data_IF_816625643910
#
_entry.id   IF_816625643910
#
_cell.length_a   1.000
_cell.length_b   1.000
_cell.length_c   1.000
_cell.angle_alpha   90.00
_cell.angle_beta   90.00
_cell.angle_gamma   90.00
#
_symmetry.space_group_name_H-M   'P 1'
#
loop_
_entity.id
_entity.type
_entity.pdbx_description
1 polymer ?
#
# COMPACT_ATOMS: atom_id res chain seq x y z
N UNK A 1 17.48 19.71 -23.42
CA UNK A 1 16.10 18.72 -23.15
C UNK A 1 14.80 18.76 -23.43
N UNK A 2 13.67 18.51 -23.88
CA UNK A 2 12.69 18.73 -24.60
C UNK A 2 11.88 18.85 -23.99
N UNK A 3 10.58 20.22 -23.82
CA UNK A 3 9.96 20.26 -22.57
C UNK A 3 9.20 19.14 -22.12
N UNK A 4 8.67 18.28 -22.73
CA UNK A 4 7.70 16.76 -22.38
C UNK A 4 9.25 15.39 -21.92
N UNK A 5 10.61 15.53 -21.75
CA UNK A 5 11.26 15.05 -21.12
C UNK A 5 11.35 15.78 -19.78
N UNK A 6 11.29 17.38 -19.68
CA UNK A 6 11.35 17.88 -18.47
C UNK A 6 10.39 17.32 -17.83
N UNK A 7 9.70 17.30 -17.88
CA UNK A 7 8.09 17.05 -17.27
C UNK A 7 7.97 15.29 -17.29
N UNK A 8 8.46 14.77 -17.72
CA UNK A 8 8.19 13.35 -17.70
C UNK A 8 9.36 13.20 -16.68
N UNK A 9 10.65 13.84 -16.43
CA UNK A 9 11.52 13.62 -15.38
C UNK A 9 11.07 13.83 -13.78
N UNK A 10 10.30 15.33 -14.12
CA UNK A 10 9.49 15.63 -12.77
C UNK A 10 8.34 14.69 -12.16
N UNK A 11 7.24 14.36 -12.94
CA UNK A 11 6.88 13.21 -12.96
C UNK A 11 6.92 12.24 -12.17
N UNK A 12 8.77 11.72 -13.16
CA UNK A 12 9.17 10.46 -12.11
C UNK A 12 9.46 10.78 -10.87
N UNK A 13 10.10 11.81 -10.62
CA UNK A 13 10.31 12.24 -9.34
C UNK A 13 9.34 12.30 -8.33
N UNK A 14 8.46 13.18 -8.48
CA UNK A 14 7.15 12.54 -7.77
C UNK A 14 6.71 11.90 -7.26
N UNK A 15 6.74 10.95 -8.11
CA UNK A 15 5.66 9.17 -8.38
C UNK A 15 7.36 8.55 -7.17
N UNK A 16 8.28 8.76 -6.97
CA UNK A 16 9.57 8.29 -6.19
C UNK A 16 9.16 9.08 -4.95
N UNK A 17 8.78 10.48 -4.65
CA UNK A 17 9.18 10.73 -3.65
C UNK A 17 7.92 10.48 -2.56
N UNK A 18 6.75 10.49 -3.40
CA UNK A 18 5.34 9.79 -3.12
C UNK A 18 5.57 8.68 -2.19
N UNK A 19 6.23 7.49 -3.18
CA UNK A 19 5.93 6.32 -2.41
C UNK A 19 7.65 5.70 -1.33
N UNK A 20 8.86 6.98 -1.38
CA UNK A 20 9.58 7.07 -0.96
C UNK A 20 9.37 7.27 0.72
N UNK A 21 8.23 7.74 0.83
CA UNK A 21 7.47 8.66 2.07
C UNK A 21 7.12 6.77 2.72
N UNK A 22 6.09 6.74 1.60
CA UNK A 22 5.38 5.36 2.38
C UNK A 22 6.57 4.02 3.16
N UNK A 23 7.25 4.00 2.10
CA UNK A 23 8.51 2.58 1.93
C UNK A 23 9.00 2.79 3.49
N UNK A 24 9.54 4.62 3.78
CA UNK A 24 10.12 4.96 4.97
C UNK A 24 9.67 4.51 5.87
N UNK A 25 8.46 4.32 6.42
CA UNK A 25 7.61 3.83 7.89
C UNK A 25 6.25 2.96 8.07
N UNK A 26 6.38 2.51 6.90
CA UNK A 26 5.04 1.44 6.69
C UNK A 26 5.58 0.00 7.12
N UNK A 27 6.72 -0.54 6.23
CA UNK A 27 6.85 -1.96 6.69
C UNK A 27 7.67 -1.69 8.30
N UNK A 28 8.28 -0.98 8.71
CA UNK A 28 9.08 -0.69 9.60
C UNK A 28 7.86 -0.18 11.06
N UNK A 29 7.04 0.38 10.75
CA UNK A 29 5.86 0.34 11.95
C UNK A 29 5.31 -0.70 13.14
N UNK A 30 5.34 -2.19 12.43
CA UNK A 30 4.99 -2.86 13.10
C UNK A 30 5.97 -3.23 14.12
N UNK A 31 7.04 -3.43 13.98
CA UNK A 31 8.36 -3.55 14.76
C UNK A 31 8.34 -2.38 15.96
N UNK A 32 8.35 -1.10 15.31
CA UNK A 32 8.30 0.09 16.11
C UNK A 32 6.97 0.00 17.74
N UNK A 33 6.07 -0.22 16.76
CA UNK A 33 5.02 -0.69 17.88
C UNK A 33 5.12 -1.24 18.58
N UNK A 34 5.29 -2.41 17.79
CA UNK A 34 5.76 -4.05 19.43
C UNK A 34 6.57 -4.29 20.25
N UNK A 35 7.96 -3.49 19.49
CA UNK A 35 9.35 -3.50 20.28
C UNK A 35 9.59 -2.67 21.19
N UNK A 36 8.95 -1.48 20.69
CA UNK A 36 9.55 0.13 21.11
C UNK A 36 8.27 0.78 21.84
N UNK A 37 7.13 0.91 21.56
CA UNK A 37 5.73 1.54 22.09
C UNK A 37 5.74 0.31 22.84
N UNK A 38 5.75 -1.01 22.92
CA UNK A 38 4.64 -1.78 23.09
C UNK A 38 3.66 -1.71 23.53
N UNK A 39 2.88 -2.12 22.22
CA UNK A 39 1.51 -1.88 21.81
C UNK A 39 0.89 -3.34 21.45
N UNK A 40 -0.13 -3.35 22.22
CA UNK A 40 -0.43 -4.75 21.81
C UNK A 40 -1.00 -5.02 20.54
N UNK A 41 -1.18 -6.38 20.18
CA UNK A 41 -1.30 -6.67 18.77
C UNK A 41 -2.72 -6.01 18.17
N UNK A 42 -3.33 -6.09 18.91
CA UNK A 42 -4.99 -5.55 18.53
C UNK A 42 -5.00 -3.96 18.11
N UNK A 43 -3.87 -3.01 18.81
CA UNK A 43 -3.40 -2.03 18.86
C UNK A 43 -2.72 -1.75 17.55
N UNK A 44 -1.70 -2.31 17.12
CA UNK A 44 -0.31 -2.66 15.96
C UNK A 44 -1.68 -2.66 14.68
N UNK A 45 -2.67 -3.93 15.13
CA UNK A 45 -3.56 -3.92 13.40
C UNK A 45 -4.35 -2.69 13.40
N UNK A 46 -5.07 -1.73 14.64
CA UNK A 46 -5.58 -0.86 14.24
C UNK A 46 -5.02 0.40 13.55
N UNK A 47 -3.68 0.27 13.93
CA UNK A 47 -2.42 1.41 13.28
C UNK A 47 -2.17 0.99 12.43
N UNK A 48 -2.53 -0.13 11.63
CA UNK A 48 -1.98 -0.23 10.03
C UNK A 48 -3.90 -0.04 9.28
N UNK A 49 -5.14 -0.17 10.28
CA UNK A 49 -6.14 0.11 9.78
C UNK A 49 -6.36 1.41 9.87
N UNK A 50 -5.10 2.43 10.29
CA UNK A 50 -5.59 3.74 9.75
C UNK A 50 -5.52 4.25 8.55
N UNK A 51 -4.31 3.58 7.66
CA UNK A 51 -4.30 3.11 6.18
C UNK A 51 -5.78 3.43 5.26
N UNK A 52 -6.14 2.05 5.40
CA UNK A 52 -7.60 2.08 4.97
C UNK A 52 -8.73 3.28 5.54
N UNK A 53 -8.83 3.58 6.72
CA UNK A 53 -9.84 4.48 6.78
C UNK A 53 -9.46 5.86 5.71
N UNK A 54 -7.90 6.55 5.78
CA UNK A 54 -8.03 6.95 4.75
C UNK A 54 -8.09 6.92 3.49
N UNK A 55 -7.95 5.15 3.00
CA UNK A 55 -8.56 4.94 1.83
C UNK A 55 -10.21 5.18 1.60
N UNK A 56 -11.10 5.01 2.55
CA UNK A 56 -12.32 5.10 2.63
C UNK A 56 -12.66 6.55 2.37
N UNK A 57 -11.70 7.58 3.29
CA UNK A 57 -12.11 9.08 3.06
C UNK A 57 -11.69 9.57 1.46
N UNK A 58 -10.63 9.27 1.15
CA UNK A 58 -10.10 9.97 -0.02
C UNK A 58 -10.86 10.00 -1.17
N UNK A 59 -12.18 9.15 -1.86
CA UNK A 59 -12.42 9.66 -2.61
C UNK A 59 -13.57 10.69 -1.98
N UNK A 60 -13.50 10.96 -1.47
CA UNK A 60 -14.56 12.02 -0.78
C UNK A 60 -13.98 13.72 -0.75
N UNK A 61 -12.27 13.29 -0.49
CA UNK A 61 -11.64 14.31 -0.07
C UNK A 61 -11.15 15.39 -1.33
N UNK A 62 -10.74 14.14 -2.67
CA UNK A 62 -10.64 14.39 -3.61
C UNK A 62 -11.84 14.58 -4.29
N UNK A 63 -12.82 13.98 -4.58
CA UNK A 63 -13.77 14.91 -5.22
C UNK A 63 -14.26 16.22 -4.78
N UNK A 64 -14.51 16.50 -3.79
CA UNK A 64 -15.03 17.46 -2.71
C UNK A 64 -13.83 18.78 -3.02
N UNK A 65 -12.83 18.91 -3.06
CA UNK A 65 -11.60 19.62 -2.51
C UNK A 65 -10.91 19.84 -4.27
N UNK A 66 -10.46 18.84 -4.40
CA UNK A 66 -9.53 18.76 -5.46
C UNK A 66 -10.45 19.15 -6.98
N UNK A 67 -11.74 18.42 -7.13
CA UNK A 67 -12.22 18.85 -8.34
C UNK A 67 -13.38 20.35 -8.48
N UNK A 68 -13.35 20.86 -7.29
CA UNK A 68 -14.40 22.11 -7.29
C UNK A 68 -13.25 23.10 -6.79
N UNK A 69 -12.27 23.05 -5.93
CA UNK A 69 -12.30 24.29 -5.80
C UNK A 69 -10.99 24.52 -5.83
N UNK A 70 -9.26 23.30 -5.60
CA UNK A 70 -7.87 23.57 -5.56
C UNK A 70 -7.44 22.97 -6.71
N UNK A 71 -6.47 23.87 -7.65
CA UNK A 71 -5.53 22.90 -8.09
C UNK A 71 -4.90 21.70 -7.53
N UNK A 72 -4.52 20.51 -8.23
CA UNK A 72 -4.36 19.43 -7.69
C UNK A 72 -2.80 19.53 -7.39
N UNK A 73 -1.99 20.11 -7.73
CA UNK A 73 -0.76 20.58 -7.47
C UNK A 73 -0.43 21.65 -6.05
N UNK A 74 -1.37 22.18 -6.01
CA UNK A 74 -1.67 22.67 -4.65
C UNK A 74 -1.92 21.89 -3.73
N UNK A 75 -3.05 21.32 -3.57
CA UNK A 75 -3.26 20.20 -2.83
C UNK A 75 -2.20 19.32 -2.59
N UNK A 76 -1.82 18.86 -3.64
CA UNK A 76 -0.52 17.93 -3.30
C UNK A 76 0.36 18.34 -2.07
N UNK A 77 0.58 19.82 -2.34
CA UNK A 77 2.12 20.65 -1.79
C UNK A 77 1.31 20.87 -0.78
N UNK A 78 -0.03 21.23 0.08
CA UNK A 78 -0.08 21.50 1.24
C UNK A 78 -0.53 20.23 2.55
N UNK A 79 -0.88 19.14 1.48
CA UNK A 79 -1.31 17.74 2.31
C UNK A 79 0.66 17.08 2.48
N UNK A 80 1.01 17.07 1.58
CA UNK A 80 2.60 16.86 1.69
C UNK A 80 3.27 17.36 2.95
N UNK A 81 3.13 19.06 3.11
CA UNK A 81 3.60 19.63 3.80
C UNK A 81 2.61 19.24 5.36
N UNK A 82 1.78 19.56 5.12
CA UNK A 82 0.78 18.54 6.69
C UNK A 82 1.22 17.46 6.92
N UNK A 83 0.88 16.54 6.17
CA UNK A 83 1.64 15.22 6.48
C UNK A 83 2.80 15.23 7.02
N UNK A 84 3.81 15.58 6.63
CA UNK A 84 4.96 16.10 7.05
C UNK A 84 5.66 16.35 8.28
N UNK A 85 4.80 17.62 8.75
CA UNK A 85 4.81 17.51 9.73
C UNK A 85 3.90 16.63 10.95
N UNK A 86 2.82 16.60 10.70
CA UNK A 86 2.37 15.08 11.26
C UNK A 86 3.21 14.23 11.57
N UNK A 87 3.85 13.80 10.76
CA UNK A 87 4.66 12.31 10.86
C UNK A 87 5.86 12.95 11.72
N UNK A 88 6.42 14.23 11.67
CA UNK A 88 7.64 14.30 12.78
C UNK A 88 7.17 14.71 14.10
N UNK A 89 5.55 14.45 14.17
CA UNK A 89 5.24 14.49 15.82
C UNK A 89 4.96 13.42 16.19
N UNK A 90 4.98 12.64 15.22
CA UNK A 90 4.37 10.66 15.52
C UNK A 90 5.21 10.70 16.57
N UNK A 91 6.72 10.44 16.48
CA UNK A 91 7.22 10.08 17.76
C UNK A 91 7.30 10.60 18.90
N UNK A 92 6.71 11.78 19.28
CA UNK A 92 6.42 12.17 20.63
C UNK A 92 5.12 11.62 21.23
N UNK A 93 4.17 10.81 20.10
CA UNK A 93 3.00 10.18 20.61
C UNK A 93 3.65 8.88 21.14
N UNK A 94 3.73 8.33 22.72
CA UNK A 94 4.12 7.15 22.99
C UNK A 94 3.47 6.71 23.54
N UNK A 95 1.78 6.99 23.96
CA UNK A 95 0.45 6.18 24.36
C UNK A 95 -0.43 5.84 22.83
N UNK A 96 -0.87 5.32 22.51
CA UNK A 96 -2.10 4.68 21.32
C UNK A 96 -3.27 5.35 20.96
N UNK A 97 -3.54 5.90 22.39
CA UNK A 97 -4.60 7.30 22.57
C UNK A 97 -4.00 8.15 21.93
N UNK A 98 -2.99 9.24 21.73
CA UNK A 98 -2.41 9.90 21.10
C UNK A 98 -1.86 9.60 19.68
N UNK A 99 -0.92 8.25 19.56
CA UNK A 99 -0.14 7.90 18.38
C UNK A 99 -1.68 7.26 16.84
N UNK A 100 -2.69 7.00 17.50
CA UNK A 100 -3.40 6.53 16.35
C UNK A 100 -4.69 7.28 15.45
N UNK A 101 -4.86 8.46 16.89
CA UNK A 101 -5.46 9.75 16.00
C UNK A 101 -4.49 10.78 15.25
N UNK A 102 -3.15 10.94 15.40
CA UNK A 102 -2.32 11.72 14.42
C UNK A 102 -1.64 10.22 13.28
N UNK A 103 -1.92 8.93 13.46
CA UNK A 103 -1.87 8.66 12.40
C UNK A 103 -2.84 8.53 11.34
N UNK A 104 -4.43 9.03 11.83
CA UNK A 104 -5.64 8.47 11.01
C UNK A 104 -5.30 10.10 10.58
N UNK A 105 -4.80 11.33 11.02
CA UNK A 105 -4.80 12.45 10.46
C UNK A 105 -3.72 12.59 9.34
N UNK A 106 -2.99 12.02 9.56
CA UNK A 106 -1.51 11.76 8.26
C UNK A 106 -2.28 10.86 6.97
N UNK A 107 -2.77 9.34 7.42
CA UNK A 107 -3.37 8.86 6.46
C UNK A 107 -4.62 9.46 5.85
N UNK A 108 -5.52 10.22 6.47
CA UNK A 108 -6.48 11.50 5.60
C UNK A 108 -5.60 12.26 4.65
N UNK A 109 -4.40 12.70 4.62
CA UNK A 109 -3.77 13.37 4.25
C UNK A 109 -3.04 12.82 2.67
N UNK A 110 -2.37 11.68 3.13
CA UNK A 110 -1.51 10.92 2.30
C UNK A 110 -2.23 9.96 1.29
N UNK A 111 -3.20 9.79 1.68
CA UNK A 111 -3.40 8.62 0.76
C UNK A 111 -4.68 9.34 -0.35
N UNK A 112 -5.01 10.62 -0.54
CA UNK A 112 -5.43 11.26 -1.18
C UNK A 112 -4.79 11.71 -2.40
N UNK A 113 -3.54 11.88 -1.93
CA UNK A 113 -2.35 11.99 -3.08
C UNK A 113 -2.11 11.09 -3.92
N UNK A 114 -2.21 9.89 -3.64
CA UNK A 114 -2.05 8.83 -4.60
C UNK A 114 -2.82 8.69 -6.07
N UNK A 115 -3.98 9.45 -5.58
CA UNK A 115 -5.04 9.34 -6.29
C UNK A 115 -5.10 10.51 -7.34
N UNK A 116 -4.35 11.75 -6.39
CA UNK A 116 -4.78 12.97 -7.05
C UNK A 116 -3.33 12.72 -8.05
N UNK A 117 -1.86 12.11 -7.93
CA UNK A 117 -0.52 12.16 -7.95
C UNK A 117 -0.94 11.57 -9.57
N UNK A 118 -1.26 9.99 -9.34
CA UNK A 118 -1.93 9.13 -10.99
C UNK A 118 -2.54 9.89 -11.68
N UNK A 119 -3.60 11.37 -11.33
CA UNK A 119 -4.78 11.98 -12.14
C UNK A 119 -3.78 13.43 -12.96
N UNK A 120 -3.06 13.62 -11.95
CA UNK A 120 -1.98 14.67 -12.52
C UNK A 120 -1.18 14.41 -13.64
N UNK A 121 -0.55 13.19 -13.08
CA UNK A 121 0.41 12.67 -14.43
C UNK A 121 -0.78 11.69 -15.61
N UNK A 122 -1.55 11.67 -15.46
CA UNK A 122 -2.35 10.92 -16.86
C UNK A 122 -2.79 12.33 -17.75
N UNK A 123 -3.03 13.45 -16.38
CA UNK A 123 -3.37 14.93 -17.45
C UNK A 123 -2.45 15.56 -17.97
N UNK A 124 -1.19 15.10 -18.22
CA UNK A 124 0.09 15.88 -18.59
C UNK A 124 0.88 15.18 -19.49
N UNK A 125 0.57 13.80 -19.63
CA UNK A 125 1.52 12.87 -20.48
C UNK A 125 0.91 13.24 -21.78
N UNK A 126 1.64 13.12 -22.99
CA UNK A 126 1.13 13.08 -23.98
C UNK A 126 0.57 11.72 -24.93
N UNK A 127 1.28 10.94 -24.57
CA UNK A 127 0.96 9.31 -24.51
C UNK A 127 0.63 8.63 -23.57
N UNK A 128 -0.14 9.20 -22.40
CA UNK A 128 -0.37 8.42 -21.14
C UNK A 128 -0.18 6.72 -21.16
N UNK A 129 -0.37 5.99 -22.25
CA UNK A 129 -0.53 4.31 -22.24
C UNK A 129 0.77 4.14 -22.50
N UNK A 130 2.00 4.96 -23.05
CA UNK A 130 3.60 4.18 -23.14
C UNK A 130 3.84 4.95 -21.80
N UNK A 131 3.97 6.31 -21.77
CA UNK A 131 4.47 6.64 -20.77
C UNK A 131 4.37 6.68 -18.89
N UNK A 132 3.26 6.79 -19.01
CA UNK A 132 3.05 6.48 -17.42
C UNK A 132 3.15 5.28 -16.93
N UNK A 133 3.53 4.04 -17.64
CA UNK A 133 4.11 3.24 -16.84
C UNK A 133 5.68 3.17 -16.23
N UNK A 134 6.19 4.03 -17.17
CA UNK A 134 7.52 4.36 -17.22
C UNK A 134 7.81 5.34 -15.95
N UNK A 135 6.86 6.31 -16.09
CA UNK A 135 6.84 7.27 -14.68
C UNK A 135 6.19 6.54 -13.49
N UNK A 136 5.50 6.10 -13.22
CA UNK A 136 5.31 4.82 -12.51
C UNK A 136 6.02 3.93 -11.76
N UNK A 137 6.67 3.28 -12.84
CA UNK A 137 7.75 2.94 -12.32
C UNK A 137 8.43 2.92 -11.15
N UNK A 138 9.13 4.01 -11.09
CA UNK A 138 9.94 4.90 -10.03
C UNK A 138 9.20 4.92 -8.63
N UNK A 139 8.16 4.87 -8.88
CA UNK A 139 7.41 4.49 -7.36
C UNK A 139 7.66 3.15 -6.51
N UNK A 140 7.88 2.50 -7.48
CA UNK A 140 8.66 1.03 -6.88
C UNK A 140 10.26 1.26 -6.46
N UNK A 141 10.81 1.92 -7.35
CA UNK A 141 12.20 2.66 -6.99
C UNK A 141 12.02 3.31 -5.23
N UNK A 142 11.18 4.33 -5.42
CA UNK A 142 11.21 5.06 -4.39
C UNK A 142 10.85 3.97 -3.02
N UNK A 143 9.85 3.09 -3.11
CA UNK A 143 9.75 2.26 -1.82
C UNK A 143 10.97 1.67 -1.56
N UNK A 144 11.13 1.26 -2.49
CA UNK A 144 12.34 0.10 -2.03
C UNK A 144 13.77 0.97 -1.60
N UNK A 145 13.80 2.65 -2.04
CA UNK A 145 14.99 3.52 -1.66
C UNK A 145 14.45 3.95 -0.23
N UNK A 146 13.29 4.03 0.12
CA UNK A 146 12.80 4.41 1.53
C UNK A 146 12.93 3.25 2.53
N UNK A 147 13.09 1.94 2.27
CA UNK A 147 13.29 1.06 3.03
C UNK A 147 14.77 0.95 3.79
N UNK A 148 15.84 1.00 2.01
CA UNK A 148 16.90 1.01 2.30
C UNK A 148 17.36 2.19 2.94
N UNK A 149 16.88 3.19 2.30
CA UNK A 149 17.34 4.73 3.54
C UNK A 149 16.90 4.34 4.93
N UNK A 150 16.01 4.31 5.35
CA UNK A 150 15.76 3.70 7.09
C UNK A 150 16.57 3.04 7.56
N UNK A 151 17.30 1.52 7.01
CA UNK A 151 17.88 0.40 6.81
C UNK A 151 19.24 0.99 7.18
N UNK A 152 19.85 1.96 6.25
CA UNK A 152 21.19 2.75 6.78
C UNK A 152 21.04 3.27 7.83
N UNK A 153 20.09 4.00 8.20
CA UNK A 153 20.50 5.34 9.41
C UNK A 153 20.32 4.40 10.36
N UNK A 154 19.15 3.55 10.69
CA UNK A 154 18.55 3.31 11.82
C UNK A 154 17.96 1.92 11.51
N UNK A 155 17.38 1.05 12.90
CA UNK A 155 16.68 -0.37 12.91
C UNK A 155 15.07 -0.04 12.31
N UNK A 156 14.45 -1.13 12.37
CA UNK A 156 12.70 -0.72 11.76
C UNK A 156 12.25 -0.51 12.85
N UNK A 157 12.64 -0.64 14.25
CA UNK A 157 12.08 -0.31 15.78
C UNK A 157 12.52 1.20 15.82
N UNK A 158 13.61 1.69 14.94
CA UNK A 158 13.31 3.25 15.38
C UNK A 158 12.32 4.17 15.32
N UNK A 159 12.38 5.37 15.93
CA UNK A 159 11.24 5.98 15.87
C UNK A 159 11.86 7.50 14.20
N UNK A 160 13.17 6.32 14.24
CA UNK A 160 13.65 7.56 12.86
C UNK A 160 13.11 7.55 11.76
N UNK A 161 12.06 6.55 11.76
CA UNK A 161 11.06 6.38 10.12
C UNK A 161 10.35 7.32 10.16
N UNK A 162 9.63 7.91 11.52
CA UNK A 162 8.40 9.04 10.83
C UNK A 162 8.96 10.10 10.69
N UNK A 163 10.98 10.53 10.93
CA UNK A 163 11.57 11.81 10.84
C UNK A 163 11.57 12.11 8.95
N UNK A 164 12.65 10.48 9.05
CA UNK A 164 12.68 10.08 7.66
C UNK A 164 11.57 10.56 6.35
N UNK A 165 10.53 9.71 6.85
CA UNK A 165 8.80 10.29 6.08
C UNK A 165 8.65 11.30 6.39
N UNK A 166 8.85 11.96 7.51
CA UNK A 166 8.34 13.39 7.65
C UNK A 166 9.01 14.53 6.76
N UNK A 167 10.53 13.97 6.74
CA UNK A 167 11.72 15.17 6.06
C UNK A 167 11.15 15.08 4.44
N UNK A 168 11.18 13.83 4.14
CA UNK A 168 10.85 13.34 2.56
C UNK A 168 9.81 13.91 2.13
N UNK A 169 8.47 14.16 2.95
CA UNK A 169 6.89 14.61 2.51
C UNK A 169 7.15 15.84 2.57
N UNK A 170 7.81 16.60 3.66
CA UNK A 170 7.92 17.82 2.97
C UNK A 170 8.39 18.28 2.20
N UNK A 171 9.68 17.53 1.42
CA UNK A 171 10.30 18.07 0.32
C UNK A 171 9.23 17.75 -0.79
N UNK A 172 8.35 16.67 -0.68
CA UNK A 172 7.34 15.93 -1.85
C UNK A 172 5.98 17.33 -1.84
N UNK A 173 5.93 17.62 -0.89
CA UNK A 173 4.88 19.59 -0.63
C UNK A 173 5.56 20.42 -1.67
N UNK A 174 6.81 20.67 -1.18
CA UNK A 174 7.19 21.59 -1.79
C UNK A 174 7.96 21.94 -3.09
N UNK A 175 8.47 20.04 -4.00
CA UNK A 175 8.07 19.74 -4.85
C UNK A 175 6.86 19.59 -5.88
N UNK A 176 6.03 19.29 -5.07
CA UNK A 176 4.46 19.47 -5.59
C UNK A 176 4.17 20.98 -6.46
N UNK A 177 4.59 21.91 -5.69
CA UNK A 177 4.34 23.20 -6.52
C UNK A 177 4.93 23.93 -7.64
N UNK A 178 6.43 22.67 -8.12
CA UNK A 178 6.94 22.58 -9.36
C UNK A 178 5.67 21.91 -10.73
N UNK A 179 5.31 21.41 -10.03
CA UNK A 179 4.70 20.22 -10.82
C UNK A 179 3.50 21.15 -11.98
N UNK A 180 2.87 20.77 -13.12
CA UNK A 180 2.46 21.47 -14.10
C UNK A 180 0.65 22.00 -13.00
N UNK A 181 0.45 23.05 -13.48
CA UNK A 181 -0.80 23.57 -13.34
C UNK A 181 -2.40 22.86 -13.72
N UNK A 182 -2.97 21.89 -12.77
CA UNK A 182 -3.86 21.58 -13.17
C UNK A 182 -4.89 21.73 -11.93
N UNK A 183 -6.06 22.81 -12.82
CA UNK A 183 -6.99 23.66 -12.41
C UNK A 183 -8.18 22.50 -12.58
N UNK A 184 -9.14 22.55 -11.30
CA UNK A 184 -10.36 21.81 -10.86
C UNK A 184 -10.94 21.48 -12.04
N UNK A 185 -11.13 20.25 -12.44
CA UNK A 185 -11.99 19.99 -13.33
C UNK A 185 -13.82 20.76 -13.37
N UNK A 186 -14.17 21.89 -14.14
CA UNK A 186 -15.26 22.36 -14.07
C UNK A 186 -16.60 21.51 -14.47
N UNK A 187 -16.78 20.52 -14.01
CA UNK A 187 -17.64 19.46 -13.62
C UNK A 187 -19.43 20.04 -13.01
N UNK A 188 -20.00 20.77 -13.82
CA UNK A 188 -21.21 21.08 -13.68
C UNK A 188 -22.35 20.46 -13.04
N UNK A 189 -21.54 18.93 -13.19
CA UNK A 189 -22.82 18.11 -13.23
C UNK A 189 -22.33 17.29 -11.37
N UNK A 190 -23.35 17.49 -10.60
CA UNK A 190 -24.05 16.94 -9.42
C UNK A 190 -23.41 15.49 -10.23
N UNK A 191 -22.18 15.42 -9.05
CA UNK A 191 -21.68 13.98 -8.87
C UNK A 191 -22.43 13.57 -7.67
N UNK A 192 -22.76 12.06 -8.17
CA UNK A 192 -23.86 11.59 -6.96
C UNK A 192 -22.56 11.51 -6.03
N UNK A 193 -23.03 11.23 -4.93
CA UNK A 193 -22.20 10.02 -3.29
C UNK A 193 -21.92 8.47 -4.77
N UNK A 194 -23.17 8.41 -5.03
CA UNK A 194 -22.92 6.95 -5.58
C UNK A 194 -22.25 6.76 -7.19
N UNK A 195 -21.77 7.87 -7.67
CA UNK A 195 -20.48 8.14 -8.38
C UNK A 195 -19.48 7.72 -7.89
N UNK A 196 -19.31 8.59 -6.64
CA UNK A 196 -17.93 8.59 -5.90
C UNK A 196 -17.76 7.67 -5.62
N UNK A 197 -18.72 6.72 -4.92
CA UNK A 197 -18.50 5.29 -4.24
C UNK A 197 -18.84 4.32 -5.78
N UNK A 198 -18.71 4.05 -6.96
CA UNK A 198 -18.73 3.39 -7.88
C UNK A 198 -19.99 2.62 -7.81
N UNK A 199 -21.03 3.14 -7.28
CA UNK A 199 -22.64 2.34 -6.70
C UNK A 199 -22.78 1.75 -8.07
N UNK A 200 -22.93 2.32 -9.18
CA UNK A 200 -23.43 1.74 -10.71
C UNK A 200 -22.60 0.28 -11.30
N UNK A 201 -21.31 0.42 -10.08
CA UNK A 201 -20.27 -0.69 -10.46
C UNK A 201 -21.49 -1.93 -10.03
N UNK A 202 -22.12 -1.67 -8.99
CA UNK A 202 -22.83 -2.92 -8.22
C UNK A 202 -23.35 -3.38 -8.90
N UNK A 203 -23.77 -3.27 -10.08
CA UNK A 203 -24.58 -3.93 -11.20
C UNK A 203 -24.00 -5.05 -11.63
N UNK A 204 -22.57 -5.32 -11.87
CA UNK A 204 -22.01 -6.49 -11.87
C UNK A 204 -21.95 -7.34 -11.42
N UNK A 205 -22.24 -7.39 -10.05
CA UNK A 205 -22.42 -8.16 -8.87
C UNK A 205 -23.31 -9.13 -9.03
N UNK A 206 -24.57 -8.71 -10.22
CA UNK A 206 -25.28 -9.64 -11.02
C UNK A 206 -25.09 -10.95 -11.66
N UNK A 207 -23.70 -10.65 -11.82
CA UNK A 207 -23.21 -11.83 -12.59
C UNK A 207 -22.24 -12.42 -11.71
N UNK A 208 -22.85 -13.99 -11.61
CA UNK A 208 -22.20 -14.95 -10.41
C UNK A 208 -20.75 -14.84 -10.50
N UNK A 209 -19.81 -14.90 -11.31
CA UNK A 209 -18.33 -15.04 -11.68
C UNK A 209 -17.34 -13.78 -11.54
N UNK A 210 -18.37 -12.30 -11.69
CA UNK A 210 -17.80 -11.47 -10.98
C UNK A 210 -18.23 -11.05 -9.12
N UNK A 211 -19.57 -11.70 -8.57
CA UNK A 211 -19.50 -11.67 -7.15
C UNK A 211 -18.61 -12.68 -6.77
N UNK A 212 -18.46 -14.05 -6.92
CA UNK A 212 -17.49 -14.86 -6.76
C UNK A 212 -15.98 -14.21 -6.40
N UNK A 213 -16.08 -13.46 -7.59
CA UNK A 213 -14.20 -12.85 -7.95
C UNK A 213 -14.00 -11.52 -6.69
N UNK A 214 -15.11 -11.06 -6.75
CA UNK A 214 -14.96 -9.87 -5.76
C UNK A 214 -15.10 -10.15 -4.46
N UNK A 215 -15.61 -11.66 -4.08
CA UNK A 215 -15.95 -12.03 -2.50
C UNK A 215 -13.97 -12.56 -2.67
N UNK A 216 -13.66 -13.30 -3.45
CA UNK A 216 -12.58 -13.66 -3.08
C UNK A 216 -11.26 -12.33 -2.94
N UNK A 217 -11.36 -11.32 -3.68
CA UNK A 217 -10.80 -9.90 -3.46
C UNK A 217 -10.90 -9.52 -2.19
N UNK A 218 -11.82 -9.91 -1.41
CA UNK A 218 -12.29 -9.47 -0.21
C UNK A 218 -11.30 -10.31 0.58
N UNK A 219 -11.85 -11.64 0.70
CA UNK A 219 -11.16 -12.33 1.54
C UNK A 219 -9.60 -12.87 1.02
N UNK A 220 -9.26 -12.53 0.02
CA UNK A 220 -7.63 -12.67 0.31
C UNK A 220 -6.74 -11.58 1.38
N UNK A 221 -7.74 -10.25 1.40
CA UNK A 221 -7.01 -9.10 2.05
C UNK A 221 -6.65 -9.65 3.35
N UNK A 222 -7.49 -10.00 3.84
CA UNK A 222 -6.98 -11.67 5.06
C UNK A 222 -5.60 -11.84 5.32
N UNK A 223 -5.13 -12.22 4.48
CA UNK A 223 -3.91 -12.91 4.37
C UNK A 223 -2.85 -11.65 4.28
N UNK A 224 -3.56 -11.03 3.01
CA UNK A 224 -2.79 -10.06 2.49
C UNK A 224 -2.22 -9.06 3.81
N UNK A 225 -3.18 -8.48 4.84
CA UNK A 225 -2.90 -7.87 5.97
C UNK A 225 -2.19 -8.19 7.14
N UNK A 226 -2.30 -9.72 7.37
CA UNK A 226 -1.61 -10.46 8.01
C UNK A 226 -0.21 -10.70 7.95
N UNK A 227 0.10 -10.60 6.42
CA UNK A 227 1.69 -10.46 6.06
C UNK A 227 1.98 -8.77 6.68
N UNK A 228 1.72 -8.01 6.05
CA UNK A 228 2.08 -6.32 6.48
C UNK A 228 1.99 -6.26 7.90
N UNK A 229 1.15 -6.69 8.75
CA UNK A 229 1.17 -6.47 10.28
C UNK A 229 1.87 -7.35 11.15
N UNK A 230 2.01 -8.36 10.72
CA UNK A 230 2.93 -9.81 11.42
C UNK A 230 4.02 -9.52 11.37
N UNK A 231 4.33 -9.55 10.12
CA UNK A 231 6.04 -10.36 9.11
C UNK A 231 7.19 -9.16 9.86
N UNK A 232 6.67 -8.16 9.75
CA UNK A 232 7.95 -7.00 10.70
C UNK A 232 8.47 -7.83 11.91
N UNK A 233 6.98 -7.66 13.20
CA UNK A 233 6.71 -8.19 13.83
C UNK A 233 7.71 -10.06 14.49
N UNK A 234 6.98 -10.69 14.06
CA UNK A 234 8.21 -11.85 13.33
C UNK A 234 9.42 -11.93 13.47
N UNK A 235 10.01 -11.13 11.93
CA UNK A 235 11.34 -10.95 12.21
C UNK A 235 12.31 -10.76 12.49
N UNK A 236 11.73 -9.43 13.91
CA UNK A 236 12.19 -8.44 14.86
C UNK A 236 12.28 -9.38 15.99
N UNK A 237 11.12 -10.55 16.35
CA UNK A 237 11.21 -11.78 17.08
C UNK A 237 12.51 -12.64 17.04
N UNK A 238 12.75 -13.00 15.98
CA UNK A 238 13.52 -13.88 15.72
C UNK A 238 15.19 -13.32 15.47
N UNK A 239 14.73 -11.91 15.73
CA UNK A 239 16.26 -10.96 16.35
C UNK A 239 16.81 -10.84 14.59
N UNK A 240 16.15 -11.36 13.31
CA UNK A 240 16.86 -11.21 11.92
C UNK A 240 17.64 -9.90 11.64
N UNK A 241 18.82 -9.87 11.50
CA UNK A 241 19.83 -8.82 11.12
C UNK A 241 19.58 -8.07 9.93
N UNK A 242 19.35 -7.07 9.31
CA UNK A 242 19.34 -6.36 7.91
C UNK A 242 17.47 -6.93 7.50
N UNK A 243 17.12 -6.42 8.39
CA UNK A 243 15.40 -6.76 7.93
C UNK A 243 15.07 -6.28 6.87
N UNK A 244 14.73 -4.64 6.89
CA UNK A 244 14.53 -4.17 5.90
C UNK A 244 14.90 -4.08 4.78
N UNK A 245 16.44 -3.83 4.32
CA UNK A 245 17.72 -4.80 3.36
C UNK A 245 16.39 -5.62 2.60
N UNK A 246 16.56 -6.95 3.35
CA UNK A 246 16.04 -8.48 3.00
C UNK A 246 14.66 -8.51 2.89
N UNK A 247 13.64 -7.54 2.89
CA UNK A 247 12.50 -7.69 2.56
C UNK A 247 12.02 -6.64 1.38
N UNK A 248 12.61 -5.87 1.44
CA UNK A 248 12.58 -5.01 0.18
C UNK A 248 12.93 -6.17 -1.41
N UNK A 249 14.15 -7.43 -1.03
CA UNK A 249 13.87 -8.06 -2.31
C UNK A 249 12.28 -8.51 -2.68
N UNK A 250 11.32 -8.21 -1.86
CA UNK A 250 9.97 -8.17 -2.25
C UNK A 250 9.57 -7.29 -3.05
N UNK A 251 9.82 -6.47 -3.58
CA UNK A 251 9.91 -5.62 -4.05
C UNK A 251 10.86 -5.77 -5.77
N UNK A 252 11.86 -6.37 -5.59
CA UNK A 252 12.41 -6.77 -6.96
C UNK A 252 11.54 -7.88 -7.72
N UNK A 253 10.99 -9.28 -6.82
CA UNK A 253 10.53 -10.02 -6.99
C UNK A 253 8.89 -9.76 -7.92
N UNK A 254 8.34 -8.02 -7.32
CA UNK A 254 7.58 -8.04 -7.57
C UNK A 254 7.69 -7.27 -9.15
N UNK A 255 8.51 -6.31 -9.30
CA UNK A 255 9.42 -6.03 -11.24
C UNK A 255 8.99 -7.25 -11.65
N UNK A 256 9.91 -8.36 -11.05
CA UNK A 256 9.98 -9.42 -12.16
C UNK A 256 8.65 -10.14 -12.48
N UNK A 257 7.25 -10.28 -11.47
CA UNK A 257 6.45 -10.96 -11.92
C UNK A 257 5.56 -9.84 -12.71
N UNK A 258 5.11 -8.78 -12.32
CA UNK A 258 5.10 -7.94 -12.96
C UNK A 258 5.29 -7.92 -14.35
N UNK A 259 6.59 -7.93 -15.20
CA UNK A 259 7.57 -8.39 -16.68
C UNK A 259 6.64 -9.98 -16.82
N UNK A 260 6.81 -9.94 -15.82
CA UNK A 260 6.05 -11.72 -16.56
C UNK A 260 4.72 -11.89 -16.79
N UNK A 261 3.27 -10.97 -15.89
CA UNK A 261 2.26 -11.37 -15.83
C UNK A 261 1.78 -11.08 -17.40
N UNK A 262 2.11 -10.42 -18.62
CA UNK A 262 1.62 -10.44 -19.85
C UNK A 262 1.59 -11.99 -20.70
N UNK A 263 2.72 -12.56 -20.11
CA UNK A 263 3.03 -13.82 -20.45
C UNK A 263 1.91 -15.07 -20.12
N UNK A 264 1.95 -14.63 -18.48
CA UNK A 264 1.19 -15.68 -17.69
C UNK A 264 -0.81 -15.49 -18.23
N UNK A 265 -1.10 -14.20 -18.32
CA UNK A 265 -2.38 -13.95 -18.89
C UNK A 265 -2.67 -13.96 -20.55
N UNK A 266 -1.88 -13.89 -20.81
CA UNK A 266 -1.75 -14.47 -22.50
C UNK A 266 -1.84 -16.55 -22.42
N UNK A 267 -1.00 -16.92 -21.79
CA UNK A 267 -1.02 -18.56 -22.09
C UNK A 267 -2.30 -19.33 -21.25
N UNK A 268 -2.53 -18.78 -19.99
CA UNK A 268 -3.35 -19.52 -19.02
C UNK A 268 -4.58 -18.17 -19.33
N UNK A 269 -4.99 -16.92 -19.09
CA UNK A 269 -5.65 -16.11 -19.11
C UNK A 269 -6.20 -15.75 -17.33
N UNK A 270 -7.03 -14.81 -16.90
CA UNK A 270 -7.60 -14.22 -16.15
C UNK A 270 -7.30 -15.59 -15.00
N UNK A 271 -8.52 -16.49 -15.00
CA UNK A 271 -8.75 -17.41 -13.83
C UNK A 271 -7.60 -17.96 -13.27
N UNK A 272 -6.72 -18.95 -14.41
CA UNK A 272 -5.79 -19.42 -13.61
C UNK A 272 -4.42 -18.72 -13.39
N UNK A 273 -4.26 -17.74 -14.01
CA UNK A 273 -3.08 -16.50 -13.33
C UNK A 273 -3.94 -15.98 -11.98
N UNK A 274 -4.71 -15.76 -11.81
CA UNK A 274 -5.60 -15.46 -10.38
C UNK A 274 -5.51 -16.42 -9.42
N UNK A 275 -5.51 -17.41 -9.68
CA UNK A 275 -5.56 -18.79 -8.94
C UNK A 275 -4.12 -19.20 -8.67
N UNK A 276 -3.15 -19.42 -9.67
CA UNK A 276 -1.59 -19.63 -9.52
C UNK A 276 -1.26 -18.46 -8.21
N UNK A 277 -1.67 -17.02 -8.09
CA UNK A 277 -1.34 -16.29 -7.30
C UNK A 277 -1.86 -16.50 -5.79
N UNK A 278 -3.29 -17.04 -5.92
CA UNK A 278 -3.74 -17.74 -4.36
C UNK A 278 -3.14 -19.01 -3.95
N UNK A 279 -2.17 -19.53 -4.76
CA UNK A 279 -1.61 -20.55 -4.66
C UNK A 279 -0.10 -20.53 -4.25
N UNK A 280 0.24 -19.46 -4.50
CA UNK A 280 1.51 -18.76 -4.16
C UNK A 280 1.49 -18.01 -2.66
N UNK A 281 0.09 -17.72 -2.16
CA UNK A 281 -0.20 -16.92 -1.12
C UNK A 281 -0.03 -18.07 0.24
N UNK A 282 -0.87 -19.23 -0.27
CA UNK A 282 -0.41 -20.66 0.51
C UNK A 282 0.86 -20.87 0.60
N UNK A 283 1.67 -20.94 -0.55
CA UNK A 283 3.23 -21.90 -0.35
C UNK A 283 3.75 -20.67 0.45
N UNK A 284 3.67 -19.30 0.05
CA UNK A 284 3.83 -18.53 1.21
C UNK A 284 3.85 -18.77 2.58
N UNK A 285 2.52 -18.97 3.11
CA UNK A 285 2.40 -19.25 4.40
C UNK A 285 2.65 -20.62 5.18
N UNK A 286 2.66 -21.51 4.42
CA UNK A 286 3.52 -22.50 4.84
C UNK A 286 4.84 -22.53 4.53
N UNK A 287 5.39 -21.84 4.02
CA UNK A 287 6.94 -20.96 4.28
C UNK A 287 7.24 -20.61 5.21
N UNK A 288 6.30 -19.60 5.79
CA UNK A 288 6.57 -18.53 7.24
C UNK A 288 6.27 -19.93 8.13
N UNK A 289 5.20 -20.44 8.37
CA UNK A 289 4.74 -21.19 9.44
C UNK A 289 6.60 -22.27 9.38
N UNK A 290 6.33 -23.68 8.65
CA UNK A 290 7.77 -23.74 8.78
C UNK A 290 8.96 -23.70 9.61
N UNK A 291 8.88 -22.10 8.92
CA UNK A 291 10.07 -21.17 9.41
C UNK A 291 10.29 -21.12 10.94
N UNK A 292 9.28 -21.36 11.28
CA UNK A 292 8.82 -20.77 12.90
C UNK A 292 9.85 -22.21 13.52
N UNK A 293 9.90 -23.26 13.15
CA UNK A 293 10.86 -24.53 13.91
C UNK A 293 12.27 -24.13 13.95
N UNK A 294 12.81 -23.02 13.27
CA UNK A 294 14.06 -22.76 13.48
C UNK A 294 14.76 -23.70 12.45
N UNK A 295 16.39 -23.47 12.70
CA UNK A 295 17.16 -24.93 12.24
C UNK A 295 17.52 -24.00 10.60
N UNK A 296 18.28 -25.14 10.31
CA UNK A 296 19.50 -24.41 8.93
C UNK A 296 18.61 -24.11 7.82
N UNK A 297 17.22 -24.09 7.56
CA UNK A 297 15.99 -23.92 6.73
C UNK A 297 15.54 -22.75 6.56
N UNK A 298 15.56 -22.18 8.29
CA UNK A 298 14.60 -21.20 8.02
C UNK A 298 15.12 -19.97 7.78
N UNK A 299 16.15 -19.48 7.08
CA UNK A 299 16.15 -18.57 6.25
C UNK A 299 15.94 -18.47 4.83
N UNK A 300 16.40 -20.04 4.10
CA UNK A 300 16.09 -20.43 3.41
C UNK A 300 14.11 -20.24 2.83
N UNK A 301 13.67 -20.66 3.53
CA UNK A 301 11.93 -20.56 3.82
C UNK A 301 11.73 -19.23 4.26
N UNK A 302 12.48 -18.12 5.12
CA UNK A 302 11.87 -17.04 5.01
C UNK A 302 11.84 -16.09 3.72
N UNK A 303 12.91 -16.33 3.12
CA UNK A 303 13.41 -15.60 1.76
C UNK A 303 12.22 -16.48 0.72
N UNK A 304 12.12 -17.98 0.39
CA UNK A 304 11.13 -18.41 -0.61
C UNK A 304 10.12 -17.16 -0.27
N UNK A 305 9.08 -16.85 0.82
CA UNK A 305 8.14 -16.73 1.72
C UNK A 305 8.07 -14.85 1.08
N UNK A 306 9.94 -13.99 0.93
CA UNK A 306 9.44 -12.82 0.54
C UNK A 306 9.62 -13.30 -0.99
N UNK A 307 10.24 -13.48 -1.50
CA UNK A 307 10.64 -13.76 -3.02
C UNK A 307 9.55 -14.07 -3.60
N UNK A 308 8.00 -14.73 -3.24
CA UNK A 308 6.93 -15.08 -3.53
C UNK A 308 6.04 -13.68 -3.58
N UNK A 309 6.53 -12.67 -3.13
CA UNK A 309 5.56 -11.70 -3.53
C UNK A 309 5.33 -11.12 -4.42
N UNK A 310 5.59 -11.24 -5.76
CA UNK A 310 5.77 -10.33 -6.77
C UNK A 310 4.39 -11.57 -7.61
N UNK A 311 4.63 -12.35 -7.42
CA UNK A 311 3.16 -13.58 -7.50
C UNK A 311 2.12 -13.84 -6.73
N UNK A 312 2.35 -13.73 -5.66
CA UNK A 312 1.31 -13.31 -5.09
C UNK A 312 0.80 -12.08 -5.38
N UNK A 313 1.54 -10.82 -5.74
CA UNK A 313 0.71 -9.67 -5.73
C UNK A 313 0.31 -9.13 -7.12
N UNK A 314 0.81 -9.59 -8.41
CA UNK A 314 0.54 -9.15 -9.22
C UNK A 314 -0.11 -10.24 -9.93
N UNK A 315 -0.12 -11.79 -9.49
CA UNK A 315 -0.60 -12.47 -10.47
C UNK A 315 -2.15 -12.34 -10.13
N UNK A 316 -2.53 -11.84 -8.38
CA UNK A 316 -3.88 -12.12 -8.14
C UNK A 316 -4.38 -10.37 -7.90
N UNK A 317 -3.71 -9.17 -7.84
CA UNK A 317 -4.42 -7.86 -7.37
C UNK A 317 -3.93 -7.03 -8.81
N UNK A 318 -2.86 -7.32 -10.24
CA UNK A 318 -2.74 -6.49 -10.67
C UNK A 318 -3.99 -7.28 -11.76
N UNK A 319 -3.66 -8.64 -12.19
CA UNK A 319 -4.75 -9.51 -13.21
C UNK A 319 -6.08 -9.24 -12.55
N UNK A 320 -6.14 -9.04 -11.47
CA UNK A 320 -7.78 -9.06 -10.74
C UNK A 320 -7.97 -7.47 -11.48
N UNK A 321 -7.55 -6.31 -11.37
CA UNK A 321 -7.79 -5.20 -11.66
C UNK A 321 -7.90 -4.76 -13.46
N UNK A 322 -6.90 -5.67 -13.91
CA UNK A 322 -7.25 -5.88 -15.51
C UNK A 322 -8.26 -6.60 -15.60
N UNK A 323 -8.82 -7.77 -15.03
CA UNK A 323 -9.80 -8.40 -15.26
C UNK A 323 -11.25 -7.35 -14.70
N UNK A 324 -11.28 -6.97 -14.00
CA UNK A 324 -12.69 -5.80 -13.77
C UNK A 324 -12.55 -4.80 -14.80
N UNK A 325 -11.42 -4.18 -15.09
CA UNK A 325 -11.32 -3.58 -16.56
C UNK A 325 -12.00 -4.02 -17.79
N UNK A 326 -11.75 -5.30 -18.44
CA UNK A 326 -12.37 -5.89 -18.97
C UNK A 326 -13.60 -6.51 -18.88
N UNK A 327 -14.30 -6.39 -17.63
CA UNK A 327 -15.72 -7.01 -17.35
C UNK A 327 -16.61 -6.28 -17.43
N UNK A 328 -15.86 -4.57 -17.49
CA UNK A 328 -16.74 -2.83 -17.28
C UNK A 328 -16.84 -2.28 -18.73
N UNK A 329 -17.87 -2.37 -18.97
CA UNK A 329 -18.05 -0.98 -20.53
C UNK A 329 -17.48 0.24 -20.02
N UNK A 330 -17.44 0.63 -20.97
CA UNK A 330 -16.33 1.76 -21.37
C UNK A 330 -17.40 2.97 -19.94
N UNK A 331 -18.51 3.06 -19.63
CA UNK A 331 -19.59 3.94 -19.30
C UNK A 331 -19.32 3.90 -17.41
N UNK A 332 -18.99 2.26 -17.18
CA UNK A 332 -18.97 1.91 -15.61
C UNK A 332 -17.47 1.54 -15.05
N UNK A 333 -16.58 1.37 -15.98
CA UNK A 333 -15.24 1.27 -16.08
C UNK A 333 -14.53 1.83 -15.05
N UNK A 334 -14.64 3.33 -14.85
CA UNK A 334 -14.20 4.02 -13.41
C UNK A 334 -14.24 3.86 -12.15
N UNK A 335 -15.99 3.27 -12.59
CA UNK A 335 -16.96 3.00 -10.89
C UNK A 335 -16.23 2.05 -10.62
N UNK A 336 -15.90 0.65 -11.34
CA UNK A 336 -15.58 -0.61 -11.26
C UNK A 336 -14.29 -0.90 -10.43
N UNK A 337 -13.77 0.14 -11.48
CA UNK A 337 -11.86 0.25 -10.59
C UNK A 337 -12.19 1.09 -9.22
N UNK A 338 -13.03 2.36 -8.99
CA UNK A 338 -13.31 2.57 -7.83
C UNK A 338 -13.98 1.52 -6.89
N UNK A 339 -15.05 0.53 -7.28
CA UNK A 339 -15.10 -0.32 -5.84
C UNK A 339 -14.18 -1.43 -6.10
N UNK A 340 -13.21 -2.07 -6.76
CA UNK A 340 -12.41 -3.03 -6.20
C UNK A 340 -11.16 -2.08 -5.80
N UNK A 341 -10.88 -0.92 -5.63
CA UNK A 341 -9.84 -0.18 -5.02
C UNK A 341 -10.62 -0.08 -3.44
N UNK A 342 -11.86 0.50 -3.32
CA UNK A 342 -12.61 0.65 -2.16
C UNK A 342 -12.67 -1.19 -1.52
N UNK A 343 -12.89 -1.93 -2.09
CA UNK A 343 -12.86 -3.42 -1.48
C UNK A 343 -11.14 -3.85 -0.69
N UNK A 344 -10.39 -3.60 -1.73
CA UNK A 344 -8.61 -3.73 -1.62
C UNK A 344 -8.22 -2.85 -0.42
N UNK A 345 -8.41 -1.97 -0.59
CA UNK A 345 -7.52 -0.95 0.45
C UNK A 345 -8.36 0.10 1.52
N UNK A 346 -9.81 0.12 1.29
CA UNK A 346 -10.67 0.10 2.05
C UNK A 346 -11.03 -0.82 3.11
N UNK A 347 -12.16 -1.39 2.32
CA UNK A 347 -12.65 -2.64 3.55
C UNK A 347 -12.04 -3.64 4.13
N UNK A 348 -11.89 -4.41 2.71
CA UNK A 348 -10.65 -5.44 3.22
C UNK A 348 -9.62 -5.13 3.79
N UNK A 349 -9.06 -4.05 3.54
CA UNK A 349 -7.77 -3.74 4.42
C UNK A 349 -7.72 -3.92 5.49
N UNK A 350 -8.91 -2.96 6.17
CA UNK A 350 -9.72 -2.63 7.57
C UNK A 350 -10.21 -4.15 8.29
N UNK A 351 -10.92 -4.66 7.34
CA UNK A 351 -11.29 -5.94 8.13
C UNK A 351 -9.64 -7.04 8.17
N UNK A 352 -9.30 -7.05 7.50
CA UNK A 352 -7.61 -8.19 7.54
C UNK A 352 -6.66 -7.48 8.75
N UNK A 353 -6.31 -6.12 8.87
CA UNK A 353 -5.72 -5.45 9.75
C UNK A 353 -6.31 -5.79 11.36
N UNK A 354 -7.58 -5.64 11.19
CA UNK A 354 -8.16 -6.05 12.52
C UNK A 354 -8.20 -7.32 13.19
N UNK A 355 -8.03 -8.38 11.86
CA UNK A 355 -8.00 -9.86 12.48
C UNK A 355 -6.88 -10.35 12.49
N UNK A 356 -5.96 -9.45 12.35
CA UNK A 356 -4.42 -9.62 12.26
C UNK A 356 -4.07 -9.10 13.19
N UNK A 357 -4.28 -8.36 13.59
CA UNK A 357 -3.94 -7.47 15.71
C UNK A 357 -4.42 -7.99 16.88
N UNK A 358 -5.67 -8.99 15.71
CA UNK A 358 -6.40 -9.72 17.00
C UNK A 358 -5.72 -11.32 17.38
N UNK A 359 -5.25 -11.92 16.49
CA UNK A 359 -4.39 -13.10 16.33
C UNK A 359 -3.04 -12.17 16.81
N UNK A 360 -2.64 -11.77 16.75
CA UNK A 360 -1.03 -11.33 17.40
C UNK A 360 -1.26 -10.75 18.87
N UNK A 361 -2.36 -10.41 18.81
CA UNK A 361 -2.71 -9.73 20.63
C UNK A 361 -3.13 -11.15 21.31
N UNK A 362 -3.56 -12.44 20.61
CA UNK A 362 -4.18 -13.31 21.65
C UNK A 362 -2.61 -14.71 21.54
N UNK A 363 -1.85 -14.59 20.53
CA UNK A 363 -0.42 -14.77 20.27
C UNK A 363 0.15 -14.46 21.83
N UNK A 364 0.19 -12.89 21.90
CA UNK A 364 0.84 -12.43 22.68
C UNK A 364 0.56 -13.08 24.04
N UNK A 365 -0.64 -12.82 24.21
CA UNK A 365 -1.16 -13.49 25.50
C UNK A 365 -1.34 -14.69 26.02
N UNK A 366 -0.64 -15.86 25.02
CA UNK A 366 -0.52 -17.32 25.09
C UNK A 366 0.68 -17.75 25.57
N UNK A 367 1.66 -16.76 25.73
CA UNK A 367 3.04 -17.21 26.20
C UNK A 367 3.95 -15.91 26.78
N UNK A 368 4.03 -15.90 28.26
CA UNK A 368 4.77 -14.87 28.76
C UNK A 368 6.04 -14.92 28.83
N UNK A 369 7.05 -15.92 27.73
CA UNK A 369 8.65 -16.27 28.07
C UNK A 369 8.89 -16.21 26.76
N UNK A 370 10.12 -15.83 26.43
CA UNK A 370 11.00 -15.38 24.91
C UNK A 370 11.43 -16.63 23.93
N UNK A 371 11.18 -17.84 24.95
CA UNK A 371 11.28 -19.58 24.32
C UNK A 371 10.20 -20.01 23.24
N UNK A 372 8.68 -19.11 23.70
CA UNK A 372 7.56 -19.70 23.38
C UNK A 372 7.20 -18.89 22.26
N UNK A 373 7.89 -18.06 21.52
CA UNK A 373 7.07 -17.03 20.22
C UNK A 373 6.93 -17.55 19.15
N UNK A 374 8.40 -18.08 19.15
CA UNK A 374 8.50 -19.24 17.27
C UNK A 374 7.88 -20.40 16.82
N UNK A 375 7.26 -20.96 18.14
CA UNK A 375 6.28 -22.44 17.80
C UNK A 375 4.83 -22.06 17.21
N UNK A 376 3.91 -20.57 17.59
CA UNK A 376 2.79 -20.77 17.11
C UNK A 376 2.44 -19.48 16.03
N UNK A 377 3.74 -19.36 14.85
CA UNK A 377 3.28 -18.72 13.61
C UNK A 377 2.61 -19.82 12.86
#
# INVERSE_FOLDING_TARGET
MSESSSLKTRLSIFMFLQYFIWGAWYVSMGPYLAVTLKFEGAQIGLAYGAFAIGAMISPFLVGLIADRFFASEKILAVFGLLGGVVLCLIPRCTTFASFYPMLIVYCALYVPTLALGNSLSLTHLTNPKVDFPRVKMLSAVGWIAGLFGLGFIASAESPVQFYLAGGASIVFGLFSLSLPHTPPKKTGANVSLGEILGLDALALLKKPSFAIFILCMFLICIPLYFYFVNLGVYLSELKWTNMLEKTSLAQVSDVIFFLLLPFFLRRFGYKVTIFMGIACWVARYFALGFSADGGATQTTLIFTAILLHGACYDFLFIAGQLYVDEEANERIRGAAQGLIAFILWGIGSFVGTLLAGQVLAKHALAKPTAAGLAHDW
#
